data_IF_694619857162
#
_entry.id   IF_694619857162
#
_cell.length_a   1.000
_cell.length_b   1.000
_cell.length_c   1.000
_cell.angle_alpha   90.00
_cell.angle_beta   90.00
_cell.angle_gamma   90.00
#
_symmetry.space_group_name_H-M   'P 1'
#
loop_
_entity.id
_entity.type
_entity.pdbx_description
1 polymer ?
#
# COMPACT_ATOMS: atom_id res chain seq x y z
N UNK A 1 8.62 2.50 -20.08
CA UNK A 1 8.50 1.99 -18.84
C UNK A 1 9.11 3.27 -18.06
N UNK A 2 8.41 3.75 -17.00
CA UNK A 2 8.72 4.85 -15.42
C UNK A 2 10.22 4.65 -14.69
N UNK A 3 10.60 5.21 -15.13
CA UNK A 3 12.61 4.88 -13.79
C UNK A 3 11.86 5.27 -12.67
N UNK A 4 10.57 5.27 -12.02
CA UNK A 4 10.53 5.54 -10.69
C UNK A 4 10.04 4.51 -9.92
N UNK A 5 10.01 3.82 -10.58
CA UNK A 5 9.63 2.07 -9.79
C UNK A 5 11.06 0.75 -9.91
N UNK A 6 11.87 0.86 -9.13
CA UNK A 6 12.73 -0.26 -9.06
C UNK A 6 12.65 -1.47 -8.14
N UNK A 7 12.30 -2.47 -8.61
CA UNK A 7 12.44 -3.70 -7.98
C UNK A 7 13.40 -3.87 -6.81
N UNK A 8 12.76 -4.37 -5.68
CA UNK A 8 13.02 -4.95 -4.37
C UNK A 8 13.57 -6.01 -4.30
N UNK A 9 14.85 -6.69 -4.15
CA UNK A 9 15.68 -7.85 -3.58
C UNK A 9 15.74 -8.18 -1.71
N UNK A 10 14.52 -8.36 -1.41
CA UNK A 10 14.16 -8.67 0.03
C UNK A 10 15.44 -10.17 0.00
N UNK A 11 16.01 -10.37 -0.42
CA UNK A 11 17.48 -11.47 -0.32
C UNK A 11 18.71 -10.74 -0.21
N UNK A 12 18.62 -9.30 -0.30
CA UNK A 12 19.83 -8.19 -0.01
C UNK A 12 19.56 -7.71 1.01
N UNK A 13 20.62 -8.19 2.19
CA UNK A 13 20.50 -7.39 3.50
C UNK A 13 19.90 -5.91 3.92
N UNK A 14 20.52 -5.42 3.40
CA UNK A 14 20.53 -3.89 3.10
C UNK A 14 19.25 -3.45 2.78
N UNK A 15 18.62 -3.89 1.92
CA UNK A 15 17.30 -3.74 1.11
C UNK A 15 16.26 -4.01 1.91
N UNK A 16 16.47 -5.43 2.55
CA UNK A 16 15.66 -6.17 3.75
C UNK A 16 15.58 -5.39 5.09
N UNK A 17 16.51 -5.02 5.10
CA UNK A 17 17.08 -3.69 6.59
C UNK A 17 16.35 -2.27 6.41
N UNK A 18 16.50 -1.54 5.08
CA UNK A 18 15.73 -0.65 5.03
C UNK A 18 14.35 -0.83 4.53
N UNK A 19 13.58 -1.83 4.30
CA UNK A 19 12.51 -2.07 3.72
C UNK A 19 11.65 -1.96 5.63
N UNK A 20 12.56 -2.97 5.98
CA UNK A 20 11.93 -2.86 7.60
C UNK A 20 12.05 -1.62 8.41
N UNK A 21 12.88 -0.86 8.40
CA UNK A 21 13.47 0.54 8.70
C UNK A 21 12.04 1.61 8.22
N UNK A 22 11.48 1.62 6.76
CA UNK A 22 10.35 1.97 6.51
C UNK A 22 8.82 1.79 6.96
N UNK A 23 8.60 0.51 7.08
CA UNK A 23 7.48 -0.09 7.96
C UNK A 23 7.51 0.19 9.13
N UNK A 24 8.86 0.37 10.10
CA UNK A 24 8.83 0.96 11.72
C UNK A 24 8.48 2.41 11.17
N UNK A 25 8.50 3.00 10.38
CA UNK A 25 8.09 4.74 10.18
C UNK A 25 6.60 4.68 9.69
N UNK A 26 6.24 3.44 8.81
CA UNK A 26 4.77 3.26 8.59
C UNK A 26 4.01 3.36 9.87
N UNK A 27 4.48 2.21 10.61
CA UNK A 27 3.45 1.97 11.91
C UNK A 27 2.69 0.33 11.77
N UNK A 28 2.71 -0.23 10.57
CA UNK A 28 1.72 -1.76 10.45
C UNK A 28 3.13 -2.79 9.43
N UNK A 29 2.44 -3.47 9.88
CA UNK A 29 3.56 -4.84 9.08
C UNK A 29 5.18 -4.47 9.66
N UNK A 30 5.65 -4.19 10.70
CA UNK A 30 6.72 -3.46 10.80
C UNK A 30 8.07 -4.43 11.49
N UNK A 31 7.52 -5.67 11.73
CA UNK A 31 8.06 -6.85 12.33
C UNK A 31 8.83 -7.67 10.95
N UNK A 32 10.17 -7.87 11.38
CA UNK A 32 11.27 -8.70 10.08
C UNK A 32 9.91 -9.85 9.96
N UNK A 33 9.31 -10.93 11.28
CA UNK A 33 8.58 -12.07 10.26
C UNK A 33 7.72 -11.55 9.19
N UNK A 34 7.20 -10.53 9.35
CA UNK A 34 5.67 -10.04 8.24
C UNK A 34 6.98 -9.70 7.03
N UNK A 35 7.75 -9.02 6.99
CA UNK A 35 8.48 -8.93 5.96
C UNK A 35 9.71 -10.22 5.28
N UNK A 36 9.37 -11.44 6.01
CA UNK A 36 10.01 -12.43 5.83
C UNK A 36 8.64 -13.53 5.07
N UNK A 37 7.55 -13.31 5.32
CA UNK A 37 6.53 -13.37 4.80
C UNK A 37 6.14 -12.91 3.18
N UNK A 38 6.70 -11.56 3.60
CA UNK A 38 6.37 -11.28 1.77
C UNK A 38 7.99 -11.72 1.09
N UNK A 39 8.95 -11.63 1.45
CA UNK A 39 9.92 -12.33 0.53
C UNK A 39 9.62 -13.57 -0.20
N UNK A 40 8.93 -14.90 1.01
CA UNK A 40 8.02 -15.70 1.13
C UNK A 40 6.96 -15.51 -0.59
N UNK A 41 6.58 -14.85 -0.26
CA UNK A 41 5.65 -14.26 -1.48
C UNK A 41 6.34 -13.74 -2.57
N UNK A 42 7.12 -13.08 -2.85
CA UNK A 42 7.85 -12.90 -4.04
C UNK A 42 8.77 -13.92 -4.53
N UNK A 43 9.29 -14.89 -3.86
CA UNK A 43 9.93 -16.18 -4.10
C UNK A 43 8.75 -17.00 -4.59
N UNK A 44 7.55 -16.95 -4.41
CA UNK A 44 6.08 -17.96 -5.21
C UNK A 44 5.54 -16.97 -6.11
N UNK A 45 6.44 -15.81 -6.74
CA UNK A 45 5.42 -14.78 -7.93
C UNK A 45 4.02 -14.33 -7.33
N UNK A 46 3.63 -14.51 -6.06
CA UNK A 46 2.53 -13.72 -5.72
C UNK A 46 2.51 -12.48 -5.31
N UNK A 47 3.82 -11.81 -5.04
CA UNK A 47 4.05 -10.22 -4.67
C UNK A 47 5.43 -9.97 -5.31
N UNK A 48 4.91 -8.99 -5.83
CA UNK A 48 6.25 -8.34 -6.40
C UNK A 48 6.31 -6.16 -5.66
N UNK A 49 7.59 -5.94 -4.94
CA UNK A 49 7.73 -5.07 -4.45
C UNK A 49 8.37 -4.00 -5.04
N UNK A 50 8.35 -2.76 -5.36
CA UNK A 50 8.90 -1.46 -5.47
C UNK A 50 9.61 -0.09 -4.32
N UNK A 51 11.13 -0.56 -5.05
CA UNK A 51 11.44 0.90 -4.24
C UNK A 51 10.69 2.25 -5.24
N UNK A 52 10.49 3.36 -4.62
CA UNK A 52 10.00 4.18 -4.97
C UNK A 52 11.64 5.26 -5.22
N UNK A 53 11.85 5.86 -6.27
CA UNK A 53 13.07 6.36 -6.58
C UNK A 53 12.70 7.19 -7.72
N UNK A 54 12.75 8.65 -6.63
CA UNK A 54 12.47 9.80 -7.46
C UNK A 54 13.79 10.48 -8.75
N UNK A 55 13.53 10.32 -9.92
CA UNK A 55 15.15 10.85 -10.62
C UNK A 55 16.11 11.90 -10.13
N UNK A 56 15.28 12.68 -9.35
CA UNK A 56 16.07 13.71 -8.19
C UNK A 56 17.18 12.74 -7.43
N UNK A 57 16.70 11.82 -6.77
CA UNK A 57 17.36 11.02 -5.55
C UNK A 57 18.02 9.98 -6.64
N UNK A 58 18.00 9.39 -7.64
CA UNK A 58 18.37 8.04 -8.60
C UNK A 58 20.21 8.19 -8.75
N UNK A 59 21.06 9.31 -8.21
CA UNK A 59 22.13 9.09 -7.97
C UNK A 59 22.97 8.88 -6.79
N UNK A 60 22.11 8.78 -5.58
CA UNK A 60 22.34 8.34 -4.34
C UNK A 60 22.66 7.16 -4.24
N UNK A 61 22.89 6.80 -3.13
CA UNK A 61 22.95 5.57 -2.38
C UNK A 61 21.48 5.17 -2.28
N UNK A 62 21.66 3.30 -2.59
CA UNK A 62 20.24 2.77 -2.02
C UNK A 62 19.70 3.31 -1.02
N UNK A 63 19.86 3.91 0.33
CA UNK A 63 19.40 3.97 1.70
C UNK A 63 18.47 5.37 1.38
N UNK A 64 19.26 6.30 0.69
CA UNK A 64 18.91 7.57 0.29
C UNK A 64 18.47 8.04 -0.53
N UNK A 65 18.52 7.18 -1.86
CA UNK A 65 17.26 7.19 -2.91
C UNK A 65 16.21 6.95 -2.81
N UNK A 66 16.00 5.93 -1.71
CA UNK A 66 14.66 4.78 -1.46
C UNK A 66 14.11 5.81 -1.01
N UNK A 67 12.91 6.99 -1.65
CA UNK A 67 11.88 7.69 -1.03
C UNK A 67 10.99 7.28 -0.38
N UNK A 68 10.15 5.75 -0.88
CA UNK A 68 8.99 4.55 0.01
C UNK A 68 9.30 3.66 -0.71
N UNK A 69 8.27 2.90 -1.27
CA UNK A 69 7.94 1.63 -1.34
C UNK A 69 6.08 1.28 -1.72
N UNK A 70 6.01 0.51 -2.69
CA UNK A 70 4.68 -0.39 -2.92
C UNK A 70 4.64 -1.47 -3.51
N UNK A 71 3.39 -2.38 -3.28
CA UNK A 71 3.82 -3.79 -3.92
C UNK A 71 2.46 -4.13 -4.95
N UNK A 72 2.81 -4.84 -5.57
CA UNK A 72 1.75 -5.54 -6.62
C UNK A 72 1.31 -6.78 -5.82
N UNK A 73 0.56 -7.39 -6.18
CA UNK A 73 -0.23 -8.36 -5.35
C UNK A 73 -1.07 -9.26 -6.61
N UNK A 74 -0.78 -10.60 -6.63
CA UNK A 74 -1.34 -11.64 -7.28
C UNK A 74 -2.26 -12.50 -6.54
N UNK A 75 -2.48 -12.42 -4.84
CA UNK A 75 -2.70 -13.67 -4.07
C UNK A 75 -2.49 -12.25 -2.82
N UNK A 76 -3.73 -13.06 -2.33
CA UNK A 76 -3.73 -12.10 -0.74
C UNK A 76 -4.13 -13.25 0.19
N UNK A 77 -3.39 -12.73 1.51
CA UNK A 77 -3.52 -13.78 2.66
C UNK A 77 -4.36 -13.38 3.75
N UNK A 78 -5.76 -13.86 3.43
CA UNK A 78 -6.02 -15.25 3.32
C UNK A 78 -6.72 -14.64 2.17
N UNK A 79 -6.43 -15.43 1.05
CA UNK A 79 -7.27 -15.91 -0.76
C UNK A 79 -8.25 -15.25 -0.62
N UNK A 80 -8.24 -13.80 -1.27
CA UNK A 80 -9.00 -13.37 -2.28
C UNK A 80 -9.34 -12.55 -3.21
N UNK A 81 -9.83 -13.35 -4.27
CA UNK A 81 -10.23 -13.27 -5.45
C UNK A 81 -11.28 -12.15 -6.12
N UNK A 82 -11.62 -11.30 -4.70
CA UNK A 82 -12.60 -9.68 -4.99
C UNK A 82 -11.07 -9.03 -5.24
N UNK A 83 -9.85 -9.33 -4.52
CA UNK A 83 -8.68 -8.45 -4.42
C UNK A 83 -7.55 -8.92 -5.42
N UNK A 84 -7.39 -9.94 -5.77
CA UNK A 84 -6.10 -10.44 -6.69
C UNK A 84 -6.63 -11.55 -7.02
N UNK A 85 -6.39 -12.39 -8.38
CA UNK A 85 -5.94 -13.41 -8.96
C UNK A 85 -4.76 -13.92 -9.45
N UNK A 86 -4.53 -14.82 -9.07
CA UNK A 86 -3.15 -15.37 -9.54
C UNK A 86 -2.86 -16.03 -10.94
N UNK A 87 -3.73 -15.62 -11.89
CA UNK A 87 -3.70 -15.04 -13.48
C UNK A 87 -3.45 -14.06 -13.85
N UNK A 88 -3.27 -13.10 -12.50
CA UNK A 88 -3.01 -11.67 -12.74
C UNK A 88 -3.83 -10.89 -13.49
N UNK A 89 -5.29 -11.08 -13.59
CA UNK A 89 -6.40 -10.77 -14.22
C UNK A 89 -6.78 -9.51 -13.55
N UNK A 90 -6.37 -9.30 -12.36
CA UNK A 90 -6.77 -8.74 -11.60
C UNK A 90 -5.92 -8.48 -10.09
N UNK A 91 -5.02 -6.95 -10.25
CA UNK A 91 -4.27 -7.14 -9.22
C UNK A 91 -4.20 -6.20 -7.80
N UNK A 92 -3.71 -6.24 -6.86
CA UNK A 92 -3.92 -5.84 -5.74
C UNK A 92 -2.46 -5.03 -5.35
N UNK A 93 -3.31 -3.64 -5.41
CA UNK A 93 -2.15 -2.29 -4.53
C UNK A 93 -1.66 -2.42 -3.12
N UNK A 94 -0.61 -3.04 -2.82
CA UNK A 94 -0.30 -2.97 -1.23
C UNK A 94 1.05 -2.14 -0.44
N UNK A 95 1.11 -2.02 0.29
CA UNK A 95 2.16 -1.40 1.64
C UNK A 95 2.89 -0.20 0.67
N UNK A 96 1.73 0.73 -0.05
CA UNK A 96 1.99 1.97 -0.53
C UNK A 96 2.78 2.84 0.69
N UNK A 97 3.78 3.14 0.88
CA UNK A 97 4.22 3.82 2.00
C UNK A 97 5.49 5.37 1.30
N UNK A 98 5.53 6.39 1.57
CA UNK A 98 6.26 7.59 1.41
C UNK A 98 6.91 8.14 2.86
N UNK A 99 7.98 8.08 2.54
CA UNK A 99 8.67 8.79 3.72
C UNK A 99 8.32 10.32 3.60
N UNK A 100 7.88 10.77 5.01
CA UNK A 100 7.37 12.11 4.97
C UNK A 100 7.75 13.56 4.23
N UNK A 101 9.63 13.44 4.27
CA UNK A 101 10.02 14.10 3.64
C UNK A 101 10.06 14.34 1.95
N UNK A 102 9.56 13.51 1.37
CA UNK A 102 8.93 12.96 0.05
C UNK A 102 7.50 13.52 -0.29
N UNK A 103 6.80 13.57 0.37
CA UNK A 103 5.65 13.73 0.63
C UNK A 103 4.95 15.28 -0.61
N UNK A 104 3.95 14.57 -1.38
CA UNK A 104 3.90 16.47 -2.33
C UNK A 104 3.51 15.46 -3.22
N UNK A 105 2.75 14.47 -3.52
CA UNK A 105 2.25 14.00 -5.24
C UNK A 105 3.39 12.79 -6.02
N UNK A 106 4.23 12.44 -4.40
CA UNK A 106 5.38 11.38 -5.34
C UNK A 106 4.23 10.02 -5.38
N UNK A 107 3.36 9.85 -4.59
CA UNK A 107 2.37 8.57 -4.11
C UNK A 107 1.52 8.41 -5.51
N UNK A 108 1.01 9.57 -5.73
CA UNK A 108 0.09 10.08 -7.08
C UNK A 108 1.13 8.99 -8.28
N UNK A 109 2.06 9.55 -8.74
CA UNK A 109 2.99 9.57 -9.82
C UNK A 109 3.70 7.64 -9.66
N UNK A 110 3.84 6.94 -8.25
CA UNK A 110 4.38 5.69 -7.98
C UNK A 110 3.06 4.50 -8.31
N UNK A 111 2.10 5.31 -7.90
CA UNK A 111 0.54 4.36 -7.83
C UNK A 111 -0.29 4.39 -9.89
N UNK A 112 0.93 5.15 -10.42
CA UNK A 112 0.63 5.82 -11.76
C UNK A 112 1.43 4.69 -12.50
N UNK A 113 2.72 5.01 -11.65
CA UNK A 113 3.86 4.27 -12.71
C UNK A 113 3.02 2.31 -12.46
N UNK A 114 2.76 1.85 -11.25
CA UNK A 114 2.17 1.04 -10.92
C UNK A 114 1.46 0.41 -11.99
N UNK A 115 0.56 0.88 -12.06
CA UNK A 115 -0.71 0.93 -13.01
C UNK A 115 -0.46 0.74 -14.59
N UNK A 116 0.96 1.18 -15.08
CA UNK A 116 1.49 0.72 -16.25
C UNK A 116 2.45 -0.33 -16.21
N UNK A 117 2.80 -0.83 -14.41
CA UNK A 117 3.49 -2.16 -14.61
C UNK A 117 2.58 -3.21 -14.73
N UNK A 118 1.38 -2.80 -14.28
CA UNK A 118 0.26 -3.93 -13.48
C UNK A 118 -0.05 -5.25 -15.02
N UNK A 119 0.09 -4.11 -16.59
CA UNK A 119 0.58 -4.98 -17.97
C UNK A 119 1.69 -5.52 -18.62
N UNK A 120 2.40 -5.57 -17.39
CA UNK A 120 3.97 -5.88 -18.27
C UNK A 120 4.61 -7.43 -17.79
N UNK A 121 4.51 -8.03 -17.91
CA UNK A 121 5.25 -9.51 -18.01
C UNK A 121 6.33 -9.31 -17.33
N UNK A 122 6.88 -9.87 -16.06
CA UNK A 122 6.14 -11.14 -15.63
C UNK A 122 5.70 -10.70 -14.52
N UNK A 123 5.81 -8.94 -13.72
CA UNK A 123 5.15 -8.70 -12.75
C UNK A 123 3.49 -8.80 -13.20
N UNK A 124 3.09 -7.85 -14.03
CA UNK A 124 2.34 -8.16 -14.41
C UNK A 124 1.51 -9.45 -15.29
N UNK A 125 0.59 -8.56 -15.84
CA UNK A 125 -0.22 -9.52 -17.31
C UNK A 125 -0.75 -8.40 -18.42
N UNK A 126 -0.79 -8.54 -19.39
CA UNK A 126 -1.30 -8.36 -20.49
C UNK A 126 -2.84 -8.42 -20.31
N UNK A 127 -3.30 -9.14 -19.53
CA UNK A 127 -4.81 -9.16 -19.27
C UNK A 127 -5.46 -8.79 -18.15
N UNK A 128 -4.35 -7.80 -17.27
CA UNK A 128 -4.95 -7.25 -15.91
C UNK A 128 -6.21 -6.37 -16.11
N UNK A 129 -7.02 -6.72 -16.11
CA UNK A 129 -8.64 -5.95 -16.16
C UNK A 129 -8.27 -4.69 -15.51
N UNK A 130 -8.25 -4.87 -14.28
CA UNK A 130 -8.41 -4.07 -12.70
C UNK A 130 -7.11 -4.51 -11.83
N UNK A 131 -6.93 -2.80 -10.90
CA UNK A 131 -6.33 -2.91 -9.79
C UNK A 131 -7.14 -2.66 -8.87
N UNK A 132 -7.16 -3.08 -7.70
CA UNK A 132 -7.69 -3.09 -6.67
C UNK A 132 -6.96 -2.99 -5.43
N UNK A 133 -6.94 -2.54 -4.49
CA UNK A 133 -6.72 -1.21 -2.91
C UNK A 133 -7.72 -1.54 -1.58
N UNK A 134 -7.08 -1.78 -0.72
CA UNK A 134 -8.34 -1.63 0.41
C UNK A 134 -7.36 -0.50 1.43
N UNK A 135 -8.42 0.24 1.96
CA UNK A 135 -8.31 1.91 3.10
C UNK A 135 -8.64 1.61 3.88
N UNK A 136 -8.23 2.89 4.60
CA UNK A 136 -10.18 2.76 6.01
C UNK A 136 -10.86 3.78 5.40
N UNK A 137 -11.67 3.60 5.63
CA UNK A 137 -13.02 4.33 5.63
C UNK A 137 -13.12 5.74 6.02
N UNK A 138 -13.31 6.92 5.18
CA UNK A 138 -13.22 8.32 5.36
C UNK A 138 -13.65 8.70 6.42
N UNK A 139 -15.15 7.73 7.08
CA UNK A 139 -15.45 8.20 8.55
C UNK A 139 -14.58 8.60 9.48
N UNK A 140 -13.10 7.74 9.69
CA UNK A 140 -12.60 7.90 10.37
C UNK A 140 -11.70 9.53 10.24
N UNK A 141 -12.06 10.28 9.35
CA UNK A 141 -11.12 11.23 8.96
C UNK A 141 -12.57 12.54 9.03
N UNK A 142 -13.91 12.25 8.56
CA UNK A 142 -14.37 13.51 8.68
C UNK A 142 -15.56 13.59 9.21
N UNK A 143 -15.98 12.17 10.12
CA UNK A 143 -16.99 11.84 11.01
C UNK A 143 -16.36 12.63 12.40
N UNK A 144 -16.58 13.61 13.17
CA UNK A 144 -16.14 13.61 14.68
C UNK A 144 -16.46 12.87 15.98
N UNK A 145 -17.75 11.87 15.60
CA UNK A 145 -18.32 10.97 16.27
C UNK A 145 -17.56 10.39 17.18
N UNK A 146 -17.68 9.79 18.16
CA UNK A 146 -16.66 8.61 18.68
C UNK A 146 -16.60 7.86 18.39
N UNK A 147 -17.20 6.99 17.82
CA UNK A 147 -17.25 5.75 17.04
C UNK A 147 -15.92 5.99 15.66
N UNK A 148 -16.37 7.25 15.05
CA UNK A 148 -15.50 6.99 14.24
C UNK A 148 -13.37 8.32 13.96
N UNK A 149 -14.03 9.40 13.79
CA UNK A 149 -13.20 10.46 14.64
C UNK A 149 -12.75 10.06 15.94
N UNK A 150 -13.36 10.12 16.69
CA UNK A 150 -12.92 9.82 18.34
C UNK A 150 -11.98 8.83 18.19
N UNK A 151 -12.22 7.78 16.89
CA UNK A 151 -11.24 6.57 17.58
C UNK A 151 -9.94 6.15 17.84
N UNK A 152 -9.37 7.78 16.95
CA UNK A 152 -7.86 7.95 16.63
C UNK A 152 -7.04 8.57 18.40
N UNK A 153 -8.11 8.99 19.53
CA UNK A 153 -7.84 9.39 20.99
C UNK A 153 -7.48 8.21 21.69
N UNK A 154 -8.63 6.89 21.35
CA UNK A 154 -8.23 5.60 22.05
C UNK A 154 -6.82 4.96 21.45
N UNK A 155 -6.03 5.26 20.36
CA UNK A 155 -5.02 4.79 19.77
C UNK A 155 -3.93 5.79 20.42
N UNK A 156 -4.36 6.96 21.32
CA UNK A 156 -3.38 8.16 21.60
C UNK A 156 -2.52 8.48 20.29
N UNK A 157 -3.74 9.00 19.33
CA UNK A 157 -3.20 9.51 18.21
C UNK A 157 -4.34 10.61 18.01
N UNK A 158 -3.71 11.76 17.11
CA UNK A 158 -4.53 13.06 16.72
C UNK A 158 -5.04 12.06 15.48
N UNK A 159 -6.48 12.52 15.81
CA UNK A 159 -7.18 12.45 14.39
C UNK A 159 -6.43 13.61 13.22
N UNK A 160 -6.93 12.67 11.71
CA UNK A 160 -6.27 13.17 10.49
C UNK A 160 -7.10 14.54 10.49
N UNK A 161 -6.58 15.04 9.52
CA UNK A 161 -7.15 16.37 9.28
C UNK A 161 -8.49 16.23 8.13
N UNK A 162 -9.04 16.67 8.39
CA UNK A 162 -10.51 16.52 7.44
C UNK A 162 -9.95 16.66 5.95
N UNK A 163 -10.41 16.06 4.90
CA UNK A 163 -10.12 15.85 3.75
C UNK A 163 -9.16 15.39 3.27
N UNK A 164 -8.46 14.47 4.09
CA UNK A 164 -7.03 13.76 4.12
C UNK A 164 -7.55 12.49 3.75
N UNK A 165 -8.70 12.29 3.80
CA UNK A 165 -8.64 10.09 3.45
C UNK A 165 -7.87 9.85 2.54
N UNK A 166 -7.70 8.81 3.01
CA UNK A 166 -6.69 7.74 1.53
C UNK A 166 -8.32 7.62 0.29
N UNK A 167 -9.10 7.21 1.12
CA UNK A 167 -10.19 7.38 0.46
C UNK A 167 -10.35 7.78 -1.01
N UNK A 168 -10.77 9.39 0.10
CA UNK A 168 -10.81 9.87 -1.55
C UNK A 168 -9.34 10.43 -2.02
N UNK A 169 -8.44 10.09 -1.68
CA UNK A 169 -6.96 10.27 -2.87
C UNK A 169 -7.14 9.42 -3.54
N UNK A 170 -7.82 8.14 -3.07
CA UNK A 170 -7.68 7.45 -4.36
C UNK A 170 -9.18 7.43 -5.63
N UNK A 171 -9.86 8.24 -4.86
CA UNK A 171 -10.88 8.36 -5.81
C UNK A 171 -10.94 9.43 -6.56
N UNK A 172 -9.99 10.77 -6.30
CA UNK A 172 -9.62 11.62 -6.93
C UNK A 172 -8.47 11.15 -8.62
N UNK A 173 -7.64 9.34 -8.07
CA UNK A 173 -7.42 8.98 -9.14
C UNK A 173 -8.09 8.04 -9.88
N UNK A 174 -9.11 7.91 -9.76
CA UNK A 174 -10.64 7.09 -10.36
C UNK A 174 -10.53 5.73 -9.82
N UNK A 175 -10.43 5.65 -8.91
CA UNK A 175 -10.70 4.09 -8.38
C UNK A 175 -12.16 4.29 -7.60
N UNK A 176 -13.27 3.15 -7.53
CA UNK A 176 -14.35 3.11 -6.85
C UNK A 176 -14.28 2.07 -5.92
N UNK A 177 -15.20 2.86 -4.54
CA UNK A 177 -15.03 2.16 -3.37
C UNK A 177 -16.50 1.41 -4.35
N UNK A 178 -16.44 0.05 -3.62
CA UNK A 178 -17.02 -1.20 -4.25
C UNK A 178 -18.00 -1.82 -2.73
N UNK A 179 -17.43 -1.63 -1.75
CA UNK A 179 -17.31 -2.20 -0.50
C UNK A 179 -16.68 -1.94 0.31
N UNK A 180 -17.43 -1.87 2.02
CA UNK A 180 -16.49 -1.66 2.90
C UNK A 180 -16.80 -3.15 4.25
N UNK A 181 -16.02 -3.20 4.88
CA UNK A 181 -16.08 -4.01 6.37
C UNK A 181 -14.76 -3.76 6.90
N UNK A 182 -15.03 -4.52 8.75
CA UNK A 182 -14.05 -4.24 9.69
C UNK A 182 -13.35 -5.26 9.07
N UNK A 183 -11.87 -4.97 8.84
CA UNK A 183 -10.41 -5.28 7.97
C UNK A 183 -9.19 -5.56 9.31
N UNK A 184 -8.98 -4.36 9.70
CA UNK A 184 -7.40 -3.86 10.16
C UNK A 184 -7.57 -3.85 11.51
N UNK A 185 -7.25 -4.64 12.29
CA UNK A 185 -6.86 -5.08 13.84
C UNK A 185 -5.97 -3.92 14.01
N UNK A 186 -6.32 -3.09 15.56
CA UNK A 186 -5.73 -2.20 15.72
C UNK A 186 -5.95 -2.58 17.28
N UNK A 187 -4.93 -1.79 18.15
CA UNK A 187 -4.89 -2.22 19.84
C UNK A 187 -5.11 -0.50 20.73
N UNK A 188 -5.92 -0.36 21.02
CA UNK A 188 -6.48 1.00 21.94
C UNK A 188 -5.48 0.64 23.40
N UNK A 189 -5.17 1.97 23.64
CA UNK A 189 -4.16 2.08 24.45
C UNK A 189 -4.13 1.77 26.20
N UNK A 190 -6.06 1.24 26.12
CA UNK A 190 -6.67 0.16 27.25
C UNK A 190 -6.32 -1.25 27.49
N UNK A 191 -5.31 -1.91 25.81
CA UNK A 191 -5.19 -2.84 25.59
C UNK A 191 -6.54 -3.85 24.61
N UNK A 192 -7.83 -2.56 24.75
CA UNK A 192 -9.04 -3.39 23.84
C UNK A 192 -8.58 -3.57 22.70
N UNK A 193 -8.79 -5.02 21.88
CA UNK A 193 -9.17 -4.52 20.00
C UNK A 193 -9.89 -4.29 19.77
N UNK A 194 -9.88 -3.22 18.38
CA UNK A 194 -10.83 -3.05 17.53
C UNK A 194 -10.52 -3.39 16.40
N UNK A 195 -11.68 -3.45 15.42
CA UNK A 195 -11.32 -3.90 13.77
C UNK A 195 -11.60 -2.63 13.40
N UNK A 196 -10.57 -1.60 12.73
CA UNK A 196 -11.12 -0.47 12.10
C UNK A 196 -11.62 -1.17 10.80
N UNK A 197 -12.88 -0.51 10.11
CA UNK A 197 -13.60 -0.26 8.75
C UNK A 197 -12.68 0.06 7.54
N UNK A 198 -12.18 -1.17 6.89
CA UNK A 198 -11.53 -0.58 5.34
C UNK A 198 -12.49 -0.61 3.79
N UNK A 199 -12.40 0.20 3.12
CA UNK A 199 -13.52 0.48 2.09
C UNK A 199 -12.03 -0.02 0.90
N UNK A 200 -12.82 -0.80 0.17
CA UNK A 200 -12.98 -1.80 -1.02
C UNK A 200 -12.80 -0.67 -2.26
N UNK A 201 -11.31 -0.69 -2.71
CA UNK A 201 -11.27 0.40 -3.94
C UNK A 201 -11.04 -0.33 -5.76
N UNK A 202 -11.64 -0.09 -6.35
CA UNK A 202 -10.64 -0.82 -7.56
C UNK A 202 -11.08 0.55 -8.78
N UNK A 203 -10.32 0.18 -9.55
CA UNK A 203 -10.28 1.17 -11.20
C UNK A 203 -9.83 0.09 -11.83
N UNK A 204 -10.46 0.25 -13.09
CA UNK A 204 -10.34 -0.39 -14.65
C UNK A 204 -9.24 0.30 -15.29
N UNK A 205 -8.35 -1.13 -15.45
CA UNK A 205 -7.65 -0.74 -16.88
C UNK A 205 -7.62 -0.77 -18.24
N UNK A 206 -8.80 -1.14 -18.31
CA UNK A 206 -9.46 -1.49 -19.42
C UNK A 206 -8.55 -0.12 -20.49
N UNK A 207 -8.53 -0.55 -22.02
CA UNK A 207 -7.80 0.27 -22.79
C UNK A 207 -8.64 2.09 -23.35
#
# INVERSE_FOLDING_TARGET
MSNLLQIINLHNRVEFDELLRQRVLCGWDKTAPAIETWRAAMDAETRVMFWIVPPSLAHLPLLERCAGHIALVSETTPPNEELARRDKSLLYISSLFIRPEHRGGLGRKAVQALESWAKVPPYGSPYCEAITLTTLDRRYVEDDSEEWGGVWAKFGQQSPKKGSSNEDWYARMGYVKWKHQPMYDEQCLDGTKVKLVAVFMRKNLSE
#
